data_IF_367922054614
#
_entry.id   IF_367922054614
#
_cell.length_a   1.000
_cell.length_b   1.000
_cell.length_c   1.000
_cell.angle_alpha   90.00
_cell.angle_beta   90.00
_cell.angle_gamma   90.00
#
_symmetry.space_group_name_H-M   'P 1'
#
loop_
_entity.id
_entity.type
_entity.pdbx_description
1 polymer ?
#
# COMPACT_ATOMS: atom_id res chain seq x y z
N UNK A 1 4.85 -31.95 3.32
CA UNK A 1 5.24 -30.22 3.74
C UNK A 1 5.93 -29.99 2.95
N UNK A 2 5.80 -28.47 2.41
CA UNK A 2 6.22 -27.47 1.32
C UNK A 2 7.58 -27.62 1.34
N UNK A 3 8.28 -27.03 0.68
CA UNK A 3 9.80 -26.81 0.71
C UNK A 3 10.06 -25.88 0.16
N UNK A 4 10.93 -24.63 0.63
CA UNK A 4 11.14 -23.36 -0.77
C UNK A 4 12.10 -23.96 -1.97
N UNK A 5 11.80 -23.58 -2.80
CA UNK A 5 12.78 -23.92 -3.72
C UNK A 5 14.17 -23.30 -3.68
N UNK A 6 15.55 -23.75 -4.04
CA UNK A 6 16.31 -22.92 -3.97
C UNK A 6 16.46 -21.70 -4.92
N UNK A 7 15.74 -21.78 -6.30
CA UNK A 7 15.52 -20.63 -6.82
C UNK A 7 14.60 -19.52 -6.73
N UNK A 8 13.25 -20.14 -6.09
CA UNK A 8 12.77 -18.89 -5.53
C UNK A 8 13.92 -18.26 -4.40
N UNK A 9 14.16 -19.23 -3.77
CA UNK A 9 15.44 -18.74 -2.20
C UNK A 9 15.84 -17.07 -3.34
N UNK A 10 16.71 -17.85 -4.09
CA UNK A 10 17.68 -16.55 -4.69
C UNK A 10 17.67 -15.94 -5.62
N UNK A 11 16.16 -16.27 -6.23
CA UNK A 11 15.58 -15.05 -7.04
C UNK A 11 15.26 -14.10 -5.93
N UNK A 12 14.30 -14.16 -4.57
CA UNK A 12 14.61 -13.37 -3.70
C UNK A 12 15.37 -12.31 -3.20
N UNK A 13 16.59 -13.11 -2.87
CA UNK A 13 17.80 -12.65 -2.57
C UNK A 13 18.34 -11.68 -3.35
N UNK A 14 17.96 -11.91 -4.62
CA UNK A 14 18.16 -11.28 -5.49
C UNK A 14 17.73 -9.85 -5.94
N UNK A 15 16.62 -9.94 -5.90
CA UNK A 15 15.61 -8.86 -5.84
C UNK A 15 15.98 -7.93 -4.47
N UNK A 16 16.07 -8.44 -3.10
CA UNK A 16 16.80 -7.88 -1.96
C UNK A 16 18.29 -6.94 -2.60
N UNK A 17 19.13 -7.30 -2.46
CA UNK A 17 20.02 -6.84 -3.63
C UNK A 17 20.27 -6.12 -4.18
N UNK A 18 19.61 -6.33 -5.16
CA UNK A 18 19.16 -5.22 -6.15
C UNK A 18 18.51 -3.91 -6.13
N UNK A 19 17.39 -4.10 -5.16
CA UNK A 19 16.92 -3.31 -3.74
C UNK A 19 17.17 -2.08 -3.10
N UNK A 20 18.66 -3.03 -2.47
CA UNK A 20 19.68 -2.80 -1.33
C UNK A 20 20.21 -1.47 -2.51
N UNK A 21 20.53 -1.72 -3.48
CA UNK A 21 21.52 -0.92 -3.98
C UNK A 21 20.70 -0.02 -4.86
N UNK A 22 19.56 0.08 -5.35
CA UNK A 22 18.76 0.89 -5.69
C UNK A 22 18.44 2.28 -4.72
N UNK A 23 18.18 1.85 -3.49
CA UNK A 23 17.43 2.54 -2.86
C UNK A 23 18.91 3.15 -2.10
N UNK A 24 20.35 2.60 -1.98
CA UNK A 24 21.43 3.39 -1.53
C UNK A 24 21.61 4.44 -2.28
N UNK A 25 21.76 3.56 -4.08
CA UNK A 25 21.75 4.82 -5.02
C UNK A 25 20.98 6.27 -4.83
N UNK A 26 19.59 6.09 -4.29
CA UNK A 26 18.30 7.16 -4.16
C UNK A 26 18.85 8.29 -2.79
N UNK A 27 19.50 7.76 -1.90
CA UNK A 27 20.04 8.50 -0.79
C UNK A 27 21.35 9.33 -1.44
N UNK A 28 22.14 8.75 -2.11
CA UNK A 28 23.44 9.31 -2.48
C UNK A 28 23.18 10.39 -3.49
N UNK A 29 21.99 10.37 -4.25
CA UNK A 29 21.94 11.14 -5.41
C UNK A 29 20.68 12.02 -4.89
N UNK A 30 20.11 12.02 -3.56
CA UNK A 30 19.11 13.34 -3.64
C UNK A 30 19.69 14.45 -2.88
N UNK A 31 21.30 13.96 -1.87
CA UNK A 31 21.53 14.85 -1.40
C UNK A 31 22.77 15.64 -2.09
N UNK A 32 21.64 16.69 -2.35
CA UNK A 32 22.40 17.86 -3.09
C UNK A 32 22.82 18.94 -2.69
N UNK A 33 23.57 20.20 -2.82
CA UNK A 33 23.71 21.23 -2.19
C UNK A 33 22.88 22.25 -2.53
N UNK A 34 22.35 23.30 -2.10
CA UNK A 34 21.80 24.44 -2.51
C UNK A 34 22.16 24.88 -3.57
N UNK A 35 23.45 25.31 -3.95
CA UNK A 35 24.52 25.77 -5.06
C UNK A 35 23.75 24.83 -6.39
N UNK A 36 23.86 23.69 -6.01
CA UNK A 36 23.74 22.51 -7.56
C UNK A 36 22.19 22.67 -7.74
N UNK A 37 21.15 23.00 -6.78
CA UNK A 37 19.59 23.21 -6.81
C UNK A 37 19.42 24.26 -7.49
N UNK A 38 20.09 25.25 -7.52
CA UNK A 38 19.74 26.31 -7.83
C UNK A 38 20.43 26.37 -9.59
N UNK A 39 21.72 26.05 -10.02
CA UNK A 39 21.91 25.50 -10.94
C UNK A 39 21.04 24.99 -11.81
N UNK A 40 20.46 23.83 -11.49
CA UNK A 40 19.03 22.93 -11.74
C UNK A 40 18.01 24.19 -12.62
N UNK A 41 17.72 24.47 -11.22
CA UNK A 41 16.63 25.66 -11.45
C UNK A 41 16.87 26.80 -12.83
N UNK A 42 18.28 26.82 -12.55
CA UNK A 42 18.61 28.03 -13.97
C UNK A 42 18.49 27.24 -15.07
N UNK A 43 18.52 25.98 -15.20
CA UNK A 43 18.77 25.18 -16.30
C UNK A 43 17.99 24.69 -17.05
N UNK A 44 16.85 24.34 -16.03
CA UNK A 44 14.89 24.00 -16.45
C UNK A 44 14.31 25.29 -17.34
N UNK A 45 14.24 26.71 -16.44
CA UNK A 45 14.39 27.76 -17.01
C UNK A 45 14.55 28.02 -18.30
N UNK A 46 15.97 27.83 -18.36
CA UNK A 46 16.36 27.82 -19.60
C UNK A 46 16.47 26.82 -20.90
N UNK A 47 16.12 25.65 -20.56
CA UNK A 47 15.15 24.52 -21.63
C UNK A 47 13.66 25.07 -21.69
N UNK A 48 13.16 25.93 -20.80
CA UNK A 48 11.30 25.62 -20.82
C UNK A 48 11.15 27.20 -21.50
N UNK A 49 12.08 28.19 -21.55
CA UNK A 49 12.29 29.65 -22.43
C UNK A 49 11.92 29.25 -23.81
N UNK A 50 11.38 28.39 -24.57
CA UNK A 50 11.02 28.08 -26.31
C UNK A 50 9.81 28.15 -26.42
N UNK A 51 8.82 29.19 -25.14
CA UNK A 51 7.25 29.30 -25.73
C UNK A 51 7.25 30.66 -24.98
N UNK A 52 7.54 31.39 -25.94
CA UNK A 52 7.63 33.52 -25.69
C UNK A 52 6.05 33.39 -25.11
N UNK A 53 5.44 33.72 -23.81
CA UNK A 53 4.12 34.86 -23.93
C UNK A 53 4.75 36.29 -23.46
N UNK A 54 4.78 36.78 -24.29
CA UNK A 54 5.08 38.43 -24.14
C UNK A 54 4.79 39.11 -22.98
N UNK A 55 4.94 39.80 -21.87
CA UNK A 55 4.35 40.38 -20.59
C UNK A 55 5.32 41.20 -20.77
N UNK A 56 4.80 42.32 -20.99
CA UNK A 56 5.18 43.66 -20.99
C UNK A 56 6.16 44.43 -20.11
N UNK A 57 7.06 44.77 -20.12
CA UNK A 57 7.97 45.88 -19.25
C UNK A 57 7.29 47.02 -19.27
N UNK A 58 6.80 47.04 -17.36
CA UNK A 58 6.63 48.51 -16.77
C UNK A 58 8.16 48.97 -16.08
N UNK A 59 9.12 48.95 -16.08
CA UNK A 59 10.73 49.59 -15.72
C UNK A 59 9.75 50.22 -14.61
N UNK A 60 9.88 50.35 -13.22
CA UNK A 60 9.99 51.15 -12.26
C UNK A 60 10.99 50.77 -11.41
N UNK A 61 12.65 51.43 -11.18
CA UNK A 61 13.87 50.74 -10.79
C UNK A 61 13.40 51.05 -8.80
N UNK A 62 14.54 50.35 -8.56
CA UNK A 62 14.89 50.64 -6.80
C UNK A 62 13.81 50.36 -5.81
N UNK A 63 14.32 48.82 -5.33
CA UNK A 63 13.92 48.51 -4.37
C UNK A 63 13.58 47.16 -4.31
N UNK A 64 13.23 46.44 -5.45
CA UNK A 64 12.78 44.57 -5.53
C UNK A 64 14.31 43.79 -5.40
N UNK A 65 15.63 44.24 -5.87
CA UNK A 65 16.39 43.34 -5.83
C UNK A 65 17.04 42.59 -4.43
N UNK A 66 16.80 43.01 -3.13
CA UNK A 66 16.45 42.20 -2.17
C UNK A 66 15.26 41.30 -1.89
N UNK A 67 14.30 41.79 -2.12
CA UNK A 67 12.99 40.94 -2.24
C UNK A 67 13.06 39.49 -2.98
N UNK A 68 13.73 39.73 -3.84
CA UNK A 68 13.43 38.57 -4.87
C UNK A 68 14.84 37.52 -5.22
N UNK A 69 15.63 37.99 -4.61
CA UNK A 69 16.97 37.07 -3.91
C UNK A 69 16.55 36.14 -3.01
N UNK A 70 15.76 36.88 -1.91
CA UNK A 70 14.73 35.90 -0.70
C UNK A 70 14.17 35.22 -1.42
N UNK A 71 13.51 35.53 -2.29
CA UNK A 71 12.18 34.66 -2.92
C UNK A 71 12.77 33.17 -3.67
N UNK A 72 13.60 34.07 -4.36
CA UNK A 72 14.80 32.47 -5.38
C UNK A 72 15.58 31.70 -3.99
N UNK A 73 15.94 32.04 -3.38
CA UNK A 73 17.20 31.33 -1.99
C UNK A 73 15.91 30.34 -1.32
N UNK A 74 14.36 30.73 -0.76
CA UNK A 74 13.54 29.94 -0.52
C UNK A 74 12.86 29.02 -1.32
N UNK A 75 12.43 29.45 -2.57
CA UNK A 75 12.20 28.07 -3.18
C UNK A 75 13.47 27.24 -3.90
N UNK A 76 14.49 27.83 -4.15
CA UNK A 76 15.43 26.55 -4.09
C UNK A 76 15.60 25.52 -2.65
N UNK A 77 15.57 26.27 -1.76
CA UNK A 77 15.39 25.36 -0.45
C UNK A 77 14.19 24.69 -0.32
N UNK A 78 13.10 24.99 -0.58
CA UNK A 78 12.04 24.11 -0.95
C UNK A 78 12.15 22.79 -1.82
N UNK A 79 12.69 23.19 -2.93
CA UNK A 79 13.02 22.30 -4.00
C UNK A 79 14.17 21.12 -3.50
N UNK A 80 15.14 21.88 -2.70
CA UNK A 80 16.21 20.81 -1.97
C UNK A 80 15.55 19.89 -0.79
N UNK A 81 14.41 20.30 -0.46
CA UNK A 81 13.95 19.22 0.49
C UNK A 81 12.90 18.14 0.10
N UNK A 82 12.12 18.82 -1.16
CA UNK A 82 11.75 17.79 -1.81
C UNK A 82 12.52 16.74 -2.84
N UNK A 83 13.58 17.12 -3.37
CA UNK A 83 14.32 16.01 -3.83
C UNK A 83 14.99 15.03 -3.13
N UNK A 84 15.48 15.76 -1.22
CA UNK A 84 15.63 15.03 -0.33
C UNK A 84 15.11 14.10 0.41
N UNK A 85 13.62 14.47 0.58
CA UNK A 85 12.36 13.31 0.83
C UNK A 85 12.48 12.32 -0.03
N UNK A 86 12.40 12.47 -1.13
CA UNK A 86 11.78 11.79 -1.95
C UNK A 86 11.95 9.82 -1.80
N UNK A 87 13.44 9.34 -1.61
CA UNK A 87 14.12 8.45 -1.04
C UNK A 87 13.54 7.71 -0.23
N UNK A 88 13.14 8.59 1.07
CA UNK A 88 11.83 8.09 1.99
C UNK A 88 11.05 7.87 2.01
N UNK A 89 10.37 8.58 0.87
CA UNK A 89 8.41 8.89 0.29
C UNK A 89 8.83 7.46 -0.47
N UNK A 90 9.65 6.98 -1.22
CA UNK A 90 9.39 5.54 -2.06
C UNK A 90 9.60 4.31 -1.39
N UNK A 91 10.64 4.66 -0.46
CA UNK A 91 10.54 3.32 0.91
C UNK A 91 9.16 3.19 1.39
N UNK A 92 8.68 4.28 1.96
CA UNK A 92 7.60 4.15 2.75
C UNK A 92 5.91 3.94 1.76
N UNK A 93 5.76 4.32 0.55
CA UNK A 93 5.12 3.80 -0.59
C UNK A 93 5.30 2.44 -0.41
N UNK A 94 6.19 2.10 -0.69
CA UNK A 94 6.70 0.37 -0.82
C UNK A 94 6.00 -0.31 0.28
N UNK A 95 6.38 0.01 0.98
CA UNK A 95 6.23 -0.66 2.66
C UNK A 95 4.84 -0.72 2.78
N UNK A 96 4.27 0.55 2.68
CA UNK A 96 2.42 0.51 3.01
C UNK A 96 2.22 -0.86 2.04
N UNK A 97 2.83 -0.67 0.95
CA UNK A 97 1.84 -1.34 -0.34
C UNK A 97 1.80 -2.82 0.07
N UNK A 98 3.30 -3.39 0.07
CA UNK A 98 3.27 -4.81 0.94
C UNK A 98 2.46 -5.46 1.80
N UNK A 99 2.63 -4.26 3.22
CA UNK A 99 2.19 -4.50 4.44
C UNK A 99 0.81 -4.48 4.32
N UNK A 100 -0.20 -3.45 3.44
CA UNK A 100 -1.61 -3.61 3.64
C UNK A 100 -1.95 -4.68 2.74
N UNK A 101 -1.33 -5.26 1.64
CA UNK A 101 -1.26 -6.50 0.61
C UNK A 101 -1.51 -7.97 2.01
N UNK A 102 -1.08 -7.71 3.13
CA UNK A 102 -0.79 -9.17 4.02
C UNK A 102 -1.90 -8.59 5.12
N UNK A 103 -2.15 -7.09 5.11
CA UNK A 103 -3.51 -6.67 6.48
C UNK A 103 -4.61 -7.09 5.89
N UNK A 104 -5.01 -7.05 4.44
CA UNK A 104 -5.99 -6.86 3.30
C UNK A 104 -6.33 -8.69 3.12
N UNK A 105 -5.26 -9.19 3.43
CA UNK A 105 -5.24 -10.56 3.49
C UNK A 105 -5.69 -11.96 4.68
N UNK A 106 -5.29 -10.87 5.83
CA UNK A 106 -5.79 -11.59 6.92
C UNK A 106 -7.02 -10.66 7.38
N UNK A 107 -7.83 -9.42 6.95
CA UNK A 107 -9.03 -9.09 6.89
C UNK A 107 -9.76 -10.28 5.63
N UNK A 108 -9.46 -10.31 5.07
CA UNK A 108 -9.97 -11.52 3.80
C UNK A 108 -10.41 -12.75 4.59
N UNK A 109 -9.09 -13.29 5.08
CA UNK A 109 -9.41 -14.92 5.96
C UNK A 109 -10.02 -14.69 7.07
N UNK A 110 -10.25 -13.47 7.91
CA UNK A 110 -11.36 -12.98 9.09
C UNK A 110 -12.80 -13.63 8.38
N UNK A 111 -13.19 -12.69 7.26
CA UNK A 111 -13.96 -12.46 6.71
C UNK A 111 -14.57 -13.87 5.90
N UNK A 112 -14.00 -14.83 5.64
CA UNK A 112 -14.00 -16.25 5.33
C UNK A 112 -14.19 -17.21 6.52
N UNK A 113 -13.91 -17.07 7.57
CA UNK A 113 -14.02 -17.56 8.76
C UNK A 113 -15.29 -16.88 9.14
N UNK A 114 -15.43 -16.15 9.56
CA UNK A 114 -16.67 -15.44 9.99
C UNK A 114 -17.86 -16.12 9.64
N UNK A 115 -17.92 -16.08 8.02
CA UNK A 115 -18.80 -16.57 7.00
C UNK A 115 -19.42 -17.36 6.92
N UNK A 116 -18.24 -18.63 7.62
CA UNK A 116 -18.30 -20.30 7.30
C UNK A 116 -18.38 -20.33 5.88
N UNK A 117 -17.61 -19.92 5.55
CA UNK A 117 -17.47 -19.63 4.08
C UNK A 117 -17.38 -21.10 3.04
N UNK A 118 -17.68 -21.92 2.87
CA UNK A 118 -17.95 -23.51 2.43
C UNK A 118 -15.99 -23.79 1.09
N UNK A 119 -16.38 -22.89 0.80
CA UNK A 119 -15.82 -22.75 -0.56
C UNK A 119 -14.02 -22.62 -0.17
N UNK A 120 -13.46 -21.54 0.80
CA UNK A 120 -12.47 -21.56 0.73
C UNK A 120 -11.15 -22.22 1.74
N UNK A 121 -11.72 -23.16 2.16
CA UNK A 121 -10.79 -23.94 3.29
C UNK A 121 -9.59 -24.28 2.72
N UNK A 122 -9.70 -24.74 1.74
CA UNK A 122 -8.20 -25.17 0.25
C UNK A 122 -7.38 -23.94 0.49
N UNK A 123 -7.85 -22.33 0.55
CA UNK A 123 -6.47 -21.57 0.30
C UNK A 123 -6.30 -20.64 1.85
N UNK A 124 -7.02 -21.54 2.94
CA UNK A 124 -6.41 -20.75 4.15
C UNK A 124 -5.18 -20.78 4.47
N UNK A 125 -4.20 -21.87 3.85
CA UNK A 125 -2.81 -22.05 4.11
C UNK A 125 -2.29 -21.08 3.86
N UNK A 126 -2.58 -20.68 2.54
CA UNK A 126 -2.03 -19.55 1.68
C UNK A 126 -2.32 -18.03 1.99
N UNK A 127 -3.67 -17.78 2.57
CA UNK A 127 -3.70 -16.92 3.28
C UNK A 127 -3.08 -16.37 4.91
N UNK A 128 -3.12 -17.31 5.37
CA UNK A 128 -2.02 -17.79 6.71
C UNK A 128 -0.76 -17.01 6.67
N UNK A 129 -0.33 -17.72 5.37
CA UNK A 129 1.41 -17.66 4.81
C UNK A 129 1.73 -15.95 4.61
N UNK A 130 1.29 -15.50 3.63
CA UNK A 130 0.89 -14.03 3.45
C UNK A 130 0.63 -12.96 4.32
N UNK A 131 -0.17 -12.97 5.40
CA UNK A 131 -0.43 -12.62 6.00
C UNK A 131 0.29 -12.40 7.34
N UNK A 132 1.45 -13.36 7.49
CA UNK A 132 3.01 -13.44 8.15
C UNK A 132 3.62 -12.16 7.91
N UNK A 133 3.72 -11.68 6.98
CA UNK A 133 4.18 -10.47 6.45
C UNK A 133 3.87 -9.20 6.83
N UNK A 134 2.89 -9.48 7.88
CA UNK A 134 2.02 -8.30 8.35
C UNK A 134 3.00 -7.53 9.30
N UNK A 135 3.82 -8.26 10.11
CA UNK A 135 4.55 -7.75 11.57
C UNK A 135 5.90 -7.27 10.73
N UNK A 136 6.35 -7.96 10.23
CA UNK A 136 8.00 -7.26 9.64
C UNK A 136 7.30 -5.76 8.80
N UNK A 137 6.19 -5.83 7.78
CA UNK A 137 5.91 -4.88 7.16
C UNK A 137 5.65 -3.49 7.88
N UNK A 138 4.42 -3.83 9.12
CA UNK A 138 4.43 -2.49 9.66
C UNK A 138 5.36 -2.08 10.18
N UNK A 139 6.55 -3.17 11.14
CA UNK A 139 7.35 -2.70 11.51
C UNK A 139 8.57 -1.59 10.88
N UNK A 140 8.62 -2.14 9.45
CA UNK A 140 9.45 -1.06 8.11
C UNK A 140 9.02 0.32 8.22
N UNK A 141 7.32 -0.06 7.89
CA UNK A 141 6.58 1.21 8.00
C UNK A 141 6.68 2.41 9.14
N UNK A 142 6.50 1.65 10.67
CA UNK A 142 6.62 2.36 11.25
C UNK A 142 8.15 3.41 11.56
N UNK A 143 9.34 2.25 11.06
CA UNK A 143 10.59 2.45 11.29
C UNK A 143 11.08 4.00 10.02
N UNK A 144 10.51 3.42 8.91
CA UNK A 144 10.34 4.44 7.99
C UNK A 144 9.71 6.00 8.45
N UNK A 145 8.28 5.80 8.89
CA UNK A 145 7.59 6.96 9.32
C UNK A 145 8.36 7.81 10.50
N UNK A 146 8.94 7.08 11.47
CA UNK A 146 9.82 7.76 12.75
C UNK A 146 11.21 8.20 11.77
N UNK A 147 11.86 7.19 11.71
CA UNK A 147 13.03 7.12 10.87
C UNK A 147 13.47 8.56 9.98
N UNK A 148 12.49 8.83 8.96
CA UNK A 148 12.65 9.78 8.20
C UNK A 148 12.91 11.53 9.35
N UNK A 149 11.90 11.28 10.41
CA UNK A 149 12.30 12.51 11.38
C UNK A 149 13.81 12.29 12.14
N UNK A 150 14.00 11.74 13.03
CA UNK A 150 14.78 11.25 13.36
C UNK A 150 16.81 10.89 12.66
N UNK A 151 16.70 10.53 11.60
CA UNK A 151 17.48 10.41 10.84
C UNK A 151 17.93 11.15 9.64
N UNK A 152 16.52 11.41 8.88
CA UNK A 152 16.67 12.22 7.69
C UNK A 152 16.84 13.76 8.16
N UNK A 153 16.92 14.48 9.16
CA UNK A 153 17.30 15.85 9.44
C UNK A 153 16.65 16.90 8.66
N UNK A 154 15.28 16.87 9.39
CA UNK A 154 14.29 18.09 8.20
C UNK A 154 13.44 17.36 7.00
N UNK A 155 13.94 16.17 6.59
CA UNK A 155 13.25 14.92 5.83
C UNK A 155 11.84 14.24 5.90
N UNK A 156 11.23 14.88 6.83
CA UNK A 156 10.25 14.08 7.69
C UNK A 156 8.93 13.91 6.58
N UNK A 157 8.47 12.66 6.13
CA UNK A 157 7.28 12.31 6.00
C UNK A 157 6.34 12.67 6.20
N UNK A 158 6.12 13.48 7.83
CA UNK A 158 4.62 13.46 8.51
C UNK A 158 5.44 14.88 8.79
N UNK A 159 5.06 16.53 8.26
CA UNK A 159 5.39 17.23 8.57
C UNK A 159 4.73 17.82 9.96
N UNK A 160 3.81 16.97 10.17
CA UNK A 160 3.55 17.70 11.90
C UNK A 160 4.33 16.76 12.99
N UNK A 161 5.36 15.98 12.62
CA UNK A 161 6.76 15.86 13.31
C UNK A 161 7.37 16.57 13.55
N UNK A 162 7.45 17.74 12.57
CA UNK A 162 8.69 18.55 12.75
C UNK A 162 8.16 19.90 13.47
N UNK A 163 8.72 20.26 14.92
CA UNK A 163 7.84 21.01 15.80
C UNK A 163 8.24 22.59 15.33
N UNK A 164 9.41 23.03 14.01
CA UNK A 164 9.48 24.22 13.67
C UNK A 164 8.27 24.68 12.69
N UNK A 165 7.64 24.29 11.85
CA UNK A 165 6.68 23.76 11.10
C UNK A 165 5.18 23.86 12.16
N UNK A 166 5.31 23.00 13.39
CA UNK A 166 4.25 23.12 14.16
C UNK A 166 4.06 24.10 14.85
N UNK A 167 5.14 25.19 14.91
CA UNK A 167 5.39 26.25 15.88
C UNK A 167 4.56 27.14 14.79
N UNK A 168 4.56 27.32 13.73
CA UNK A 168 4.19 28.50 12.63
C UNK A 168 3.30 27.99 12.14
N UNK A 169 2.15 26.43 11.96
CA UNK A 169 0.85 26.33 11.35
C UNK A 169 0.18 25.99 12.82
N UNK A 170 -1.18 27.18 12.84
CA UNK A 170 -2.48 27.25 13.52
C UNK A 170 -3.36 25.77 13.51
N UNK A 171 -3.46 25.35 12.32
CA UNK A 171 -4.12 24.08 11.92
C UNK A 171 -3.72 22.63 12.23
N UNK A 172 -2.10 22.90 12.43
CA UNK A 172 -1.43 21.67 13.23
C UNK A 172 -1.84 21.46 13.96
N UNK A 173 -0.91 22.67 15.02
CA UNK A 173 -1.14 23.04 16.74
C UNK A 173 -2.78 23.00 16.91
N UNK A 174 -3.82 22.79 15.91
CA UNK A 174 -5.16 23.07 16.83
C UNK A 174 -5.07 21.55 17.09
N UNK A 175 -4.74 20.25 16.08
CA UNK A 175 -4.30 18.81 16.04
C UNK A 175 -3.75 18.06 16.95
N UNK A 176 -2.66 18.90 17.28
CA UNK A 176 -1.46 18.54 17.99
C UNK A 176 -1.54 17.48 19.05
N UNK A 177 -3.20 17.59 19.76
CA UNK A 177 -3.74 16.26 20.68
C UNK A 177 -4.00 15.15 20.39
N UNK A 178 -3.96 14.86 18.65
CA UNK A 178 -3.98 13.82 18.10
C UNK A 178 -2.66 13.64 17.09
N UNK A 179 -2.02 14.41 16.40
CA UNK A 179 -0.85 14.24 15.68
C UNK A 179 0.35 14.73 16.18
N UNK A 180 0.90 14.04 17.43
CA UNK A 180 1.98 13.76 17.36
C UNK A 180 2.80 12.21 17.87
N UNK A 181 3.83 12.14 17.93
CA UNK A 181 4.89 11.03 17.78
C UNK A 181 4.33 9.86 19.07
N UNK A 182 4.24 11.10 20.04
CA UNK A 182 3.76 9.57 21.23
C UNK A 182 2.28 9.07 20.92
N UNK A 183 1.34 9.70 20.61
CA UNK A 183 0.15 9.28 20.45
C UNK A 183 -0.14 8.49 19.17
N UNK A 184 0.41 8.75 17.95
CA UNK A 184 0.81 7.68 16.96
C UNK A 184 1.76 6.36 16.93
N UNK A 185 2.13 6.36 17.86
CA UNK A 185 3.02 5.14 18.03
C UNK A 185 2.24 3.94 19.45
N UNK A 186 1.46 4.84 20.34
CA UNK A 186 0.43 3.83 21.40
C UNK A 186 -0.39 3.46 19.87
N UNK A 187 -0.79 4.31 19.11
CA UNK A 187 -2.06 4.29 18.41
C UNK A 187 -1.66 3.10 17.27
N UNK A 188 -0.40 3.16 16.40
CA UNK A 188 0.49 1.74 16.20
C UNK A 188 0.73 0.58 16.69
N UNK A 189 1.51 0.68 18.20
CA UNK A 189 1.19 -0.66 18.47
C UNK A 189 0.08 -1.16 19.19
N UNK A 190 -1.40 -0.39 19.60
CA UNK A 190 -2.28 -1.40 19.67
C UNK A 190 -2.84 -1.58 18.07
N UNK A 191 -3.04 -0.70 17.14
CA UNK A 191 -3.14 -1.78 15.83
C UNK A 191 -2.10 -2.96 15.57
N UNK A 192 -0.98 -2.86 15.30
CA UNK A 192 0.15 -4.17 14.91
C UNK A 192 -0.34 -4.96 15.98
N UNK A 193 -0.47 -4.84 17.12
CA UNK A 193 -0.52 -5.87 18.33
C UNK A 193 -1.69 -6.41 18.31
N UNK A 194 -3.00 -6.36 17.80
CA UNK A 194 -4.22 -6.32 17.74
C UNK A 194 -4.36 -7.43 16.68
N UNK A 195 -3.88 -6.89 15.41
CA UNK A 195 -3.70 -7.69 14.08
C UNK A 195 -2.62 -8.90 14.44
N UNK A 196 -1.88 -8.63 14.70
CA UNK A 196 -0.66 -9.88 15.13
C UNK A 196 -0.80 -11.00 15.91
N UNK A 197 -1.70 -10.34 16.96
CA UNK A 197 -2.47 -11.48 18.25
C UNK A 197 -3.39 -12.05 17.60
N UNK A 198 -4.51 -11.56 16.92
CA UNK A 198 -5.05 -12.59 15.95
C UNK A 198 -4.59 -13.78 14.66
N UNK A 199 -3.73 -13.22 13.88
CA UNK A 199 -3.08 -13.86 12.69
C UNK A 199 -2.25 -14.97 14.00
N UNK A 200 -1.67 -14.77 14.70
CA UNK A 200 -1.12 -15.82 15.70
C UNK A 200 -2.32 -16.66 16.30
N UNK A 201 -2.96 -16.59 16.46
CA UNK A 201 -3.98 -17.09 17.46
C UNK A 201 -5.23 -18.32 16.63
N UNK A 202 -5.44 -17.19 15.61
CA UNK A 202 -6.11 -18.19 14.17
C UNK A 202 -5.15 -18.77 13.76
N UNK A 203 -4.32 -19.22 13.09
CA UNK A 203 -3.14 -19.86 12.58
C UNK A 203 -2.68 -20.88 13.61
N UNK A 204 -2.64 -20.52 15.22
CA UNK A 204 -2.22 -21.41 16.11
C UNK A 204 -3.79 -22.56 16.31
N UNK A 205 -5.27 -22.00 16.11
CA UNK A 205 -6.13 -22.23 15.93
C UNK A 205 -6.53 -23.68 14.78
N UNK A 206 -5.82 -23.28 13.79
CA UNK A 206 -6.34 -23.63 12.74
C UNK A 206 -5.37 -25.14 12.21
N UNK A 207 -3.60 -24.75 12.43
CA UNK A 207 -3.20 -26.19 12.63
C UNK A 207 -3.24 -27.50 14.14
N UNK A 208 -4.30 -26.70 15.14
CA UNK A 208 -4.30 -27.34 16.15
C UNK A 208 -5.80 -27.85 16.13
N UNK A 209 -6.41 -27.67 15.11
CA UNK A 209 -7.64 -28.31 14.17
C UNK A 209 -7.29 -29.64 13.80
N UNK A 210 -6.04 -29.42 13.00
CA UNK A 210 -5.49 -30.51 11.84
C UNK A 210 -4.98 -31.79 13.05
N UNK A 211 -4.78 -31.46 14.22
CA UNK A 211 -4.30 -32.47 15.29
C UNK A 211 -5.81 -33.06 15.90
N UNK A 212 -6.63 -32.40 15.83
CA UNK A 212 -7.43 -32.95 16.30
C UNK A 212 -8.80 -34.88 15.99
N UNK A 213 -9.10 -34.66 16.81
CA UNK A 213 -9.84 -35.74 17.02
C UNK A 213 -10.93 -36.07 16.07
N UNK A 214 -11.67 -37.29 15.41
CA UNK A 214 -12.09 -36.63 13.94
C UNK A 214 -13.53 -36.61 14.71
N UNK A 215 -14.47 -34.85 14.20
CA UNK A 215 -15.64 -35.00 14.37
C UNK A 215 -15.42 -33.57 15.88
N UNK A 216 -13.66 -33.32 16.18
CA UNK A 216 -14.06 -32.00 17.31
C UNK A 216 -13.74 -31.03 16.80
N UNK A 217 -14.69 -29.67 16.84
CA UNK A 217 -14.90 -29.33 15.78
C UNK A 217 -14.19 -27.30 17.03
N UNK A 218 -13.84 -27.83 18.37
CA UNK A 218 -13.86 -26.93 19.51
C UNK A 218 -12.96 -25.36 19.18
N UNK A 219 -11.79 -26.32 18.29
CA UNK A 219 -10.68 -24.73 17.44
C UNK A 219 -11.16 -23.90 16.87
N UNK A 220 -12.01 -25.17 15.84
CA UNK A 220 -13.03 -24.27 14.32
C UNK A 220 -13.56 -23.43 15.09
N UNK A 221 -14.19 -23.49 16.26
CA UNK A 221 -15.19 -22.65 16.90
C UNK A 221 -14.40 -21.34 17.37
N UNK A 222 -13.56 -21.79 18.16
CA UNK A 222 -12.43 -20.74 18.59
C UNK A 222 -11.91 -19.52 17.52
N UNK A 223 -11.21 -20.33 16.16
CA UNK A 223 -11.18 -19.24 15.22
C UNK A 223 -12.30 -18.45 14.86
N UNK A 224 -13.68 -18.78 14.46
CA UNK A 224 -15.10 -18.33 14.59
C UNK A 224 -15.44 -17.37 15.25
N UNK A 225 -15.13 -16.98 16.71
CA UNK A 225 -15.46 -16.28 17.72
C UNK A 225 -13.91 -15.30 17.61
N UNK A 226 -12.57 -15.66 17.53
CA UNK A 226 -11.93 -14.36 17.28
C UNK A 226 -11.89 -13.71 15.92
N UNK A 227 -11.95 -14.80 15.07
CA UNK A 227 -12.37 -14.08 13.97
C UNK A 227 -14.04 -12.67 14.04
N UNK A 228 -15.02 -13.06 14.72
CA UNK A 228 -16.01 -12.12 14.51
C UNK A 228 -15.56 -10.98 15.28
N UNK A 229 -14.43 -11.40 16.55
CA UNK A 229 -14.47 -10.05 17.30
C UNK A 229 -13.36 -8.91 16.70
N UNK A 230 -12.52 -9.84 16.09
CA UNK A 230 -11.27 -9.69 15.14
C UNK A 230 -12.17 -8.18 13.51
N UNK A 231 -12.62 -8.79 13.42
CA UNK A 231 -13.31 -8.23 12.33
C UNK A 231 -14.05 -6.42 12.50
N UNK A 232 -14.70 -6.69 14.25
CA UNK A 232 -14.97 -5.37 14.37
C UNK A 232 -13.47 -4.69 14.99
N UNK A 233 -12.61 -5.25 15.47
CA UNK A 233 -11.41 -4.62 15.70
C UNK A 233 -10.60 -3.79 14.62
N UNK A 234 -10.99 -4.57 13.59
CA UNK A 234 -10.09 -4.05 11.89
C UNK A 234 -11.26 -3.30 11.53
N UNK A 235 -12.73 -3.11 11.58
CA UNK A 235 -13.22 -1.53 10.96
C UNK A 235 -12.48 -0.57 11.36
N UNK A 236 -12.53 -0.85 12.47
CA UNK A 236 -12.01 0.81 13.43
C UNK A 236 -10.54 1.02 12.88
N UNK A 237 -9.70 -0.28 13.52
CA UNK A 237 -8.35 0.32 13.38
C UNK A 237 -7.64 0.03 11.77
N UNK A 238 -8.32 -0.38 11.20
CA UNK A 238 -8.12 -0.11 9.41
C UNK A 238 -8.28 1.37 9.44
N UNK A 239 -9.47 2.20 9.40
CA UNK A 239 -9.58 3.26 9.22
C UNK A 239 -9.02 4.16 10.11
N UNK A 240 -8.90 4.65 11.27
CA UNK A 240 -7.89 5.29 11.94
C UNK A 240 -6.00 4.78 11.17
N UNK A 241 -6.16 4.14 11.08
CA UNK A 241 -4.61 3.54 10.63
C UNK A 241 -4.48 4.32 9.00
N UNK A 242 -5.12 4.14 8.13
CA UNK A 242 -5.13 4.90 6.90
C UNK A 242 -5.58 6.51 7.16
N UNK A 243 -6.04 7.19 8.27
CA UNK A 243 -5.66 8.78 8.57
C UNK A 243 -4.45 9.12 9.13
N UNK A 244 -3.99 7.97 9.92
CA UNK A 244 -2.44 7.98 10.62
C UNK A 244 -1.48 8.08 9.47
N UNK A 245 -1.62 6.89 8.96
CA UNK A 245 -0.48 6.54 7.91
C UNK A 245 -0.17 6.97 6.64
N UNK A 246 -1.68 7.04 6.06
CA UNK A 246 -1.57 7.68 5.05
C UNK A 246 -2.08 9.25 4.86
N UNK A 247 -3.71 8.90 5.20
CA UNK A 247 -4.29 11.06 5.50
C UNK A 247 -3.04 11.84 5.81
N UNK A 248 -2.48 11.66 7.27
CA UNK A 248 -1.87 12.58 7.85
C UNK A 248 -0.57 12.95 7.26
N UNK A 249 0.01 12.41 6.02
CA UNK A 249 0.81 13.13 5.40
C UNK A 249 1.01 13.99 4.85
N UNK A 250 -0.51 14.51 4.71
CA UNK A 250 -1.32 15.75 4.44
C UNK A 250 -2.40 16.51 5.52
N UNK A 251 -1.38 17.06 6.22
CA UNK A 251 -2.62 17.10 7.95
C UNK A 251 -3.83 18.37 7.55
N UNK A 252 -3.84 19.17 6.38
CA UNK A 252 -4.26 20.04 5.99
C UNK A 252 -5.67 19.87 5.57
N UNK A 253 -5.44 18.63 4.74
CA UNK A 253 -6.86 18.03 4.44
C UNK A 253 -7.30 16.50 4.96
N UNK A 254 -8.46 16.51 4.81
CA UNK A 254 -9.20 15.08 5.67
C UNK A 254 -10.31 14.53 4.48
N UNK A 255 -10.89 13.48 4.89
CA UNK A 255 -11.84 13.01 4.42
C UNK A 255 -12.32 11.53 4.97
N UNK A 256 -14.03 11.53 5.60
CA UNK A 256 -14.42 10.61 6.17
C UNK A 256 -14.43 9.10 5.48
N UNK A 257 -14.39 9.56 3.83
CA UNK A 257 -14.45 8.41 3.07
C UNK A 257 -13.09 7.65 2.83
N UNK A 258 -12.34 8.05 2.90
CA UNK A 258 -10.70 7.93 2.88
C UNK A 258 -10.56 6.29 3.20
N UNK A 259 -11.00 6.13 4.60
CA UNK A 259 -10.67 4.72 5.12
C UNK A 259 -11.18 3.82 4.38
N UNK A 260 -12.50 3.63 3.62
CA UNK A 260 -13.30 2.81 3.09
C UNK A 260 -12.26 2.96 1.51
N UNK A 261 -12.28 3.64 1.08
CA UNK A 261 -10.89 4.10 0.00
C UNK A 261 -9.83 3.38 0.15
N UNK A 262 -9.24 2.95 0.92
CA UNK A 262 -8.04 2.44 1.65
C UNK A 262 -8.11 1.14 1.49
N UNK A 263 -9.19 0.58 2.74
CA UNK A 263 -9.77 -0.40 2.69
C UNK A 263 -10.24 -1.44 1.72
N UNK A 264 -10.76 -0.68 0.05
CA UNK A 264 -10.98 -1.19 -0.80
C UNK A 264 -9.77 -1.74 -1.85
N UNK A 265 -9.02 -0.85 -1.91
CA UNK A 265 -7.70 -0.74 -2.89
C UNK A 265 -6.86 -2.40 -1.84
N UNK A 266 -6.74 -2.47 -0.52
CA UNK A 266 -5.80 -3.08 0.16
C UNK A 266 -6.83 -4.66 -0.13
N UNK A 267 -8.12 -5.00 -0.35
CA UNK A 267 -8.75 -5.80 0.25
C UNK A 267 -8.66 -6.30 -1.64
N UNK A 268 -8.41 -5.52 -2.71
CA UNK A 268 -8.27 -6.11 -4.13
C UNK A 268 -6.55 -6.26 -4.08
N UNK A 269 -5.95 -5.89 -3.66
CA UNK A 269 -4.92 -6.40 -4.03
C UNK A 269 -4.20 -7.57 -3.02
N UNK A 270 -5.06 -7.99 -2.06
CA UNK A 270 -4.93 -8.93 -1.19
C UNK A 270 -4.92 -10.21 -1.43
N UNK A 271 -6.54 -10.06 -2.60
CA UNK A 271 -7.09 -11.03 -2.82
C UNK A 271 -6.67 -11.52 -4.44
N UNK A 272 -5.82 -10.32 -4.81
CA UNK A 272 -5.34 -10.38 -6.53
C UNK A 272 -3.56 -11.41 -5.81
N UNK A 273 -3.00 -11.36 -4.91
CA UNK A 273 -1.84 -12.07 -4.18
C UNK A 273 -2.36 -13.09 -3.98
N UNK A 274 -2.91 -13.66 -3.07
CA UNK A 274 -4.34 -14.98 -2.74
C UNK A 274 -3.95 -15.76 -4.42
N UNK A 275 -4.54 -15.11 -5.21
CA UNK A 275 -5.33 -15.79 -6.61
C UNK A 275 -3.98 -16.10 -7.18
N UNK A 276 -2.64 -15.34 -7.02
CA UNK A 276 -1.34 -15.21 -7.53
C UNK A 276 -0.75 -16.72 -7.44
N UNK A 277 -0.53 -16.60 -5.54
CA UNK A 277 0.05 -17.64 -5.26
C UNK A 277 -0.88 -18.83 -5.01
N UNK A 278 -1.96 -18.95 -5.07
CA UNK A 278 -3.29 -19.84 -5.35
C UNK A 278 -2.60 -20.61 -6.36
N UNK A 279 -2.22 -19.76 -7.78
CA UNK A 279 -1.86 -20.46 -9.13
C UNK A 279 -0.28 -20.94 -9.42
N UNK A 280 0.18 -20.09 -8.84
CA UNK A 280 2.11 -20.59 -8.64
C UNK A 280 1.80 -21.90 -7.99
N UNK A 281 1.40 -22.48 -6.83
CA UNK A 281 1.46 -23.28 -6.30
C UNK A 281 0.52 -24.50 -7.03
N UNK A 282 -0.68 -24.40 -7.45
CA UNK A 282 -1.49 -25.22 -8.15
C UNK A 282 -0.78 -25.69 -9.32
N UNK A 283 0.33 -24.89 -9.96
CA UNK A 283 0.97 -25.41 -11.26
C UNK A 283 2.02 -26.17 -10.92
N UNK A 284 2.21 -25.93 -9.58
CA UNK A 284 3.74 -26.85 -8.92
C UNK A 284 3.12 -28.37 -8.12
N UNK A 285 1.90 -28.46 -8.62
CA UNK A 285 1.01 -29.84 -8.11
C UNK A 285 1.10 -29.55 -6.27
N UNK A 286 1.18 -28.33 -5.83
CA UNK A 286 1.12 -28.71 -4.38
C UNK A 286 0.21 -28.34 -3.57
N UNK A 287 -0.87 -28.25 -4.72
CA UNK A 287 -2.53 -27.71 -4.05
C UNK A 287 -3.32 -28.30 -4.71
N UNK A 288 -3.39 -30.05 -4.52
CA UNK A 288 -4.40 -30.85 -5.43
C UNK A 288 -5.56 -30.19 -5.25
N UNK A 289 -6.37 -30.03 -3.80
CA UNK A 289 -7.91 -29.94 -3.78
C UNK A 289 -8.06 -28.41 -4.24
N UNK A 290 -7.19 -27.51 -4.79
CA UNK A 290 -7.32 -26.44 -5.49
C UNK A 290 -7.95 -26.58 -7.12
N UNK A 291 -8.82 -26.66 -7.54
CA UNK A 291 -9.77 -26.53 -8.82
C UNK A 291 -10.07 -25.37 -9.42
N UNK A 292 -10.51 -25.21 -10.69
CA UNK A 292 -10.52 -24.18 -11.27
C UNK A 292 -12.05 -23.31 -11.22
N UNK A 293 -12.77 -24.03 -10.23
CA UNK A 293 -13.94 -23.20 -9.28
C UNK A 293 -13.56 -22.41 -8.50
N UNK A 294 -12.29 -22.71 -7.62
CA UNK A 294 -11.94 -21.44 -6.62
C UNK A 294 -10.75 -20.09 -7.82
N UNK A 295 -10.53 -20.88 -8.56
CA UNK A 295 -9.85 -19.41 -9.16
C UNK A 295 -10.31 -18.87 -10.23
N UNK A 296 -11.76 -18.93 -10.10
CA UNK A 296 -12.73 -18.56 -11.07
C UNK A 296 -13.43 -17.40 -9.63
N UNK A 297 -13.64 -18.48 -8.47
CA UNK A 297 -14.28 -17.75 -7.53
C UNK A 297 -13.47 -16.03 -6.87
N UNK A 298 -12.23 -16.51 -6.92
CA UNK A 298 -11.08 -15.75 -6.65
C UNK A 298 -11.26 -14.50 -7.67
N UNK A 299 -10.84 -14.84 -8.64
CA UNK A 299 -10.82 -13.41 -10.12
C UNK A 299 -12.73 -12.78 -10.07
N UNK A 300 -13.47 -13.66 -9.59
CA UNK A 300 -15.00 -12.59 -9.39
C UNK A 300 -14.88 -11.86 -8.19
N UNK A 301 -13.96 -12.18 -6.80
CA UNK A 301 -13.61 -10.92 -5.98
C UNK A 301 -12.86 -10.22 -6.48
N UNK A 302 -12.10 -10.31 -7.39
CA UNK A 302 -10.57 -9.08 -7.95
C UNK A 302 -11.69 -8.29 -8.46
N UNK A 303 -12.58 -9.04 -9.36
CA UNK A 303 -13.53 -8.16 -10.45
C UNK A 303 -14.31 -7.46 -9.77
N UNK A 304 -15.09 -8.04 -8.33
CA UNK A 304 -16.30 -7.09 -7.11
C UNK A 304 -15.56 -6.10 -7.05
N UNK A 305 -14.26 -5.92 -6.17
CA UNK A 305 -13.64 -5.46 -5.51
C UNK A 305 -12.99 -4.31 -6.20
N UNK A 306 -12.31 -4.67 -7.73
CA UNK A 306 -12.18 -3.61 -8.72
C UNK A 306 -13.32 -2.20 -8.86
N UNK A 307 -14.26 -2.84 -9.00
CA UNK A 307 -15.64 -2.12 -9.32
C UNK A 307 -15.58 -1.54 -8.04
N UNK A 308 -15.73 -1.49 -6.83
CA UNK A 308 -15.93 -1.59 -5.56
C UNK A 308 -14.86 -0.46 -5.33
N UNK A 309 -13.64 -0.08 -5.52
CA UNK A 309 -12.42 0.68 -5.43
C UNK A 309 -12.68 1.64 -6.28
N UNK A 310 -13.05 1.50 -7.65
CA UNK A 310 -13.14 2.67 -8.49
C UNK A 310 -14.74 3.17 -8.23
N UNK A 311 -15.76 2.75 -7.43
CA UNK A 311 -17.10 3.14 -7.04
C UNK A 311 -16.33 4.68 -5.71
N UNK A 312 -15.56 4.00 -4.69
CA UNK A 312 -15.30 4.75 -3.71
C UNK A 312 -14.38 5.93 -4.32
N UNK A 313 -13.13 5.67 -5.01
CA UNK A 313 -12.55 6.19 -5.57
C UNK A 313 -13.15 7.98 -6.16
N UNK A 314 -14.20 7.23 -6.97
CA UNK A 314 -15.20 8.09 -7.83
C UNK A 314 -16.01 9.11 -6.74
N UNK A 315 -16.87 8.39 -5.58
CA UNK A 315 -17.24 9.52 -4.88
C UNK A 315 -16.75 10.16 -3.94
N UNK A 316 -15.59 9.64 -3.50
CA UNK A 316 -14.49 10.58 -3.03
C UNK A 316 -14.54 12.36 -3.89
N UNK A 317 -14.01 12.33 -5.38
CA UNK A 317 -13.84 12.66 -6.04
C UNK A 317 -15.10 14.08 -6.15
N UNK A 318 -16.52 12.89 -6.45
CA UNK A 318 -17.21 13.36 -6.80
C UNK A 318 -18.01 14.61 -5.59
N UNK A 319 -17.93 13.97 -4.44
CA UNK A 319 -18.12 15.12 -2.87
C UNK A 319 -17.60 16.21 -3.00
N UNK A 320 -16.24 16.11 -3.12
CA UNK A 320 -15.26 17.24 -3.04
C UNK A 320 -15.38 18.26 -4.06
N UNK A 321 -15.58 17.71 -5.15
CA UNK A 321 -16.07 18.40 -6.49
C UNK A 321 -17.45 18.81 -6.29
N UNK A 322 -18.84 18.60 -5.99
CA UNK A 322 -19.50 18.87 -5.94
C UNK A 322 -19.70 20.32 -4.37
N UNK A 323 -19.27 19.60 -3.70
CA UNK A 323 -19.47 20.77 -2.14
C UNK A 323 -18.37 22.06 -2.82
N UNK A 324 -17.40 21.62 -3.48
CA UNK A 324 -16.37 22.97 -4.22
C UNK A 324 -15.60 23.71 -2.86
N UNK A 325 -15.38 22.92 -1.91
CA UNK A 325 -14.86 24.01 -0.62
C UNK A 325 -13.19 24.08 -1.03
N UNK A 326 -12.92 25.08 -1.16
CA UNK A 326 -11.69 25.44 -1.49
C UNK A 326 -10.50 24.84 -0.61
N UNK A 327 -10.70 24.39 0.83
CA UNK A 327 -9.12 23.68 1.33
C UNK A 327 -9.60 22.46 1.18
N UNK A 328 -10.75 21.41 0.50
CA UNK A 328 -10.62 20.50 0.39
C UNK A 328 -10.56 19.67 -1.54
N UNK A 329 -10.40 20.75 -2.39
CA UNK A 329 -10.53 20.84 -3.68
C UNK A 329 -8.79 20.75 -3.99
N UNK A 330 -7.70 21.37 -3.28
CA UNK A 330 -6.63 21.33 -3.45
C UNK A 330 -5.92 19.68 -3.73
N UNK A 331 -6.54 19.21 -2.63
CA UNK A 331 -6.10 17.40 -2.73
C UNK A 331 -6.39 17.06 -4.40
N UNK A 332 -7.24 17.36 -4.99
CA UNK A 332 -7.43 16.93 -6.70
C UNK A 332 -7.07 17.85 -7.41
N UNK A 333 -7.12 18.79 -7.06
CA UNK A 333 -6.24 20.16 -8.20
C UNK A 333 -4.96 19.44 -8.23
N UNK A 334 -3.91 19.29 -7.23
CA UNK A 334 -2.54 19.10 -7.51
C UNK A 334 -2.39 17.44 -7.71
N UNK A 335 -3.68 16.49 -8.26
CA UNK A 335 -3.21 15.40 -8.41
C UNK A 335 -3.62 15.21 -9.80
N UNK A 336 -4.47 16.27 -10.35
CA UNK A 336 -4.92 16.26 -11.86
C UNK A 336 -4.03 17.10 -12.82
N UNK A 337 -3.11 18.25 -12.33
CA UNK A 337 -2.68 18.88 -12.39
C UNK A 337 -0.79 18.57 -12.65
N UNK A 338 -0.44 18.27 -11.81
CA UNK A 338 1.15 17.50 -11.42
C UNK A 338 1.10 16.00 -11.67
N UNK A 339 0.32 15.02 -11.31
CA UNK A 339 -0.03 13.80 -11.36
C UNK A 339 -0.80 13.19 -12.15
N UNK A 340 -1.11 13.89 -13.38
CA UNK A 340 -2.44 13.79 -14.15
C UNK A 340 -1.98 12.38 -14.99
N UNK A 341 -0.93 11.73 -15.15
CA UNK A 341 -0.72 10.38 -15.96
C UNK A 341 -0.66 9.14 -14.89
N UNK A 342 -0.30 9.72 -13.45
CA UNK A 342 -0.13 8.24 -12.34
C UNK A 342 -1.70 8.39 -11.86
N UNK A 343 -2.78 9.16 -11.97
CA UNK A 343 -3.22 9.79 -11.26
C UNK A 343 -4.66 9.04 -12.19
N UNK A 344 -4.77 9.09 -13.27
CA UNK A 344 -5.68 8.52 -14.73
C UNK A 344 -4.95 6.88 -14.69
N UNK A 345 -3.86 7.07 -14.98
CA UNK A 345 -3.25 5.77 -15.48
C UNK A 345 -3.72 4.68 -13.97
N UNK A 346 -3.76 4.83 -12.81
CA UNK A 346 -4.28 4.07 -11.78
C UNK A 346 -5.62 3.95 -11.75
N UNK A 347 -6.56 4.74 -12.41
CA UNK A 347 -8.16 4.65 -12.83
C UNK A 347 -7.54 3.00 -14.04
N UNK A 348 -7.22 3.21 -15.18
CA UNK A 348 -7.11 2.31 -16.38
C UNK A 348 -6.81 0.91 -15.63
N UNK A 349 -5.53 0.95 -15.04
CA UNK A 349 -4.93 -0.47 -14.13
C UNK A 349 -5.80 -0.67 -13.40
N UNK A 350 -6.49 -0.40 -12.48
CA UNK A 350 -7.41 -0.93 -10.95
C UNK A 350 -8.87 -1.27 -11.60
N UNK A 351 -9.01 -0.21 -12.74
CA UNK A 351 -10.88 -0.46 -13.01
C UNK A 351 -11.06 -1.04 -14.32
N UNK A 352 -10.54 -0.07 -15.16
CA UNK A 352 -10.88 -0.20 -17.00
C UNK A 352 -10.30 -1.45 -17.30
N UNK A 353 -9.15 -2.04 -16.91
CA UNK A 353 -8.46 -3.16 -17.57
C UNK A 353 -9.03 -4.42 -17.00
N UNK A 354 -8.77 -4.68 -15.59
CA UNK A 354 -9.38 -5.97 -14.92
C UNK A 354 -11.31 -5.36 -14.92
N UNK A 355 -11.92 -4.62 -15.09
CA UNK A 355 -13.19 -4.45 -15.44
C UNK A 355 -13.32 -5.43 -17.23
N UNK A 356 -12.69 -5.04 -18.11
CA UNK A 356 -13.01 -5.55 -19.69
C UNK A 356 -12.41 -6.73 -19.25
N UNK A 357 -11.59 -7.20 -19.23
CA UNK A 357 -10.96 -9.00 -19.16
C UNK A 357 -11.46 -9.69 -18.03
N UNK A 358 -12.04 -9.20 -16.51
CA UNK A 358 -12.91 -10.82 -15.68
C UNK A 358 -14.26 -10.39 -15.58
N UNK A 359 -15.00 -9.04 -16.84
CA UNK A 359 -16.48 -9.36 -17.17
C UNK A 359 -16.39 -10.60 -17.84
N UNK A 360 -16.06 -11.48 -18.59
CA UNK A 360 -16.04 -12.44 -19.48
C UNK A 360 -15.74 -13.26 -18.32
N UNK A 361 -16.96 -14.17 -18.35
CA UNK A 361 -17.15 -15.52 -17.23
C UNK A 361 -15.92 -16.56 -17.52
N UNK A 362 -15.41 -17.03 -18.75
CA UNK A 362 -14.39 -18.21 -18.90
C UNK A 362 -13.05 -17.90 -19.03
N UNK A 363 -13.03 -15.85 -19.15
CA UNK A 363 -11.34 -15.77 -19.14
C UNK A 363 -11.41 -16.09 -17.13
N UNK A 364 -12.28 -16.01 -16.44
CA UNK A 364 -12.18 -16.19 -14.42
C UNK A 364 -11.45 -17.68 -14.61
N UNK A 365 -11.81 -18.83 -15.70
CA UNK A 365 -11.24 -19.52 -15.19
C UNK A 365 -10.00 -20.03 -15.63
N UNK A 366 -8.83 -19.66 -16.93
CA UNK A 366 -8.42 -19.41 -17.61
C UNK A 366 -7.13 -18.58 -16.16
N UNK A 367 -6.11 -19.71 -15.65
CA UNK A 367 -5.16 -18.98 -14.72
C UNK A 367 -4.36 -17.91 -15.69
N UNK A 368 -3.85 -17.59 -17.08
CA UNK A 368 -3.16 -17.31 -17.31
C UNK A 368 -3.75 -15.81 -17.19
N UNK A 369 -5.00 -15.67 -18.20
CA UNK A 369 -5.73 -13.99 -17.72
C UNK A 369 -5.83 -13.39 -16.13
N UNK A 370 -6.18 -14.25 -15.43
CA UNK A 370 -6.17 -13.78 -13.74
C UNK A 370 -4.80 -13.37 -13.35
N UNK A 371 -3.26 -14.40 -13.69
CA UNK A 371 -2.31 -13.71 -13.30
C UNK A 371 -2.22 -12.93 -14.17
N UNK A 372 -2.29 -12.28 -15.15
CA UNK A 372 -1.84 -10.99 -16.55
C UNK A 372 -3.04 -9.99 -15.34
N UNK A 373 -4.46 -10.07 -15.33
CA UNK A 373 -5.08 -9.05 -14.59
C UNK A 373 -4.28 -8.82 -12.88
N UNK A 374 -3.70 -10.04 -11.96
CA UNK A 374 -3.46 -9.57 -11.11
C UNK A 374 -2.14 -9.16 -10.94
N UNK A 375 -1.11 -8.77 -12.19
CA UNK A 375 -0.39 -7.96 -12.46
C UNK A 375 -0.48 -6.60 -12.64
N UNK A 376 -1.06 -6.55 -13.63
CA UNK A 376 -2.15 -5.23 -13.97
C UNK A 376 -2.66 -4.65 -12.58
N UNK A 377 -3.37 -5.13 -11.34
CA UNK A 377 -4.07 -4.62 -10.46
C UNK A 377 -2.79 -4.47 -9.62
N UNK A 378 -1.82 -4.93 -9.68
CA UNK A 378 -0.89 -4.86 -8.15
C UNK A 378 -0.20 -3.60 -8.98
N UNK A 379 -0.03 -3.18 -9.94
CA UNK A 379 0.92 -2.05 -10.41
C UNK A 379 0.24 -0.73 -10.37
N UNK A 380 -1.25 -1.04 -10.15
CA UNK A 380 -2.31 -0.03 -10.74
C UNK A 380 -2.53 0.52 -9.13
N UNK A 381 -2.79 -0.47 -8.11
CA UNK A 381 -2.80 -0.07 -6.42
C UNK A 381 -1.47 0.10 -6.19
N UNK A 382 -0.24 -0.09 -6.46
CA UNK A 382 1.39 0.68 -6.09
C UNK A 382 1.02 2.14 -6.78
N UNK A 383 0.81 2.29 -7.83
CA UNK A 383 0.22 3.74 -8.40
C UNK A 383 -0.87 4.57 -7.37
N UNK A 384 -1.90 3.96 -6.91
CA UNK A 384 -2.40 4.58 -6.16
C UNK A 384 -2.23 5.06 -5.05
N UNK A 385 -1.25 4.18 -3.92
CA UNK A 385 -0.59 4.52 -2.97
C UNK A 385 0.14 5.26 -3.03
N UNK A 386 1.43 5.25 -4.15
CA UNK A 386 2.28 6.83 -5.25
C UNK A 386 1.17 7.77 -4.73
N UNK A 387 0.23 7.90 -5.92
CA UNK A 387 -0.40 9.37 -5.48
C UNK A 387 -1.01 9.63 -4.32
N UNK A 388 -1.28 8.79 -3.17
CA UNK A 388 -1.59 9.08 -2.17
C UNK A 388 -0.44 10.33 -0.84
N UNK A 389 0.30 9.34 -1.35
CA UNK A 389 1.47 10.23 -0.69
C UNK A 389 2.81 11.09 -1.20
N UNK A 390 3.28 11.12 -2.51
CA UNK A 390 3.98 11.80 -3.32
C UNK A 390 3.35 13.07 -3.16
N UNK A 391 2.07 13.28 -3.66
CA UNK A 391 2.01 14.99 -4.06
C UNK A 391 2.31 15.67 -2.67
N UNK A 392 2.28 15.08 -1.48
CA UNK A 392 2.50 15.91 0.18
C UNK A 392 3.69 15.69 0.54
N UNK A 393 4.80 15.29 -0.49
CA UNK A 393 6.22 14.68 0.23
C UNK A 393 7.10 15.81 -0.81
N UNK A 394 7.04 14.72 -2.14
CA UNK A 394 8.00 15.54 -3.51
C UNK A 394 7.26 16.85 -3.91
N UNK A 395 5.42 16.75 -3.62
CA UNK A 395 5.13 17.84 -4.85
C UNK A 395 5.32 17.60 -6.13
N UNK A 396 5.36 18.63 -6.73
CA UNK A 396 5.59 18.29 -8.63
C UNK A 396 7.07 18.00 -9.08
N UNK A 397 7.73 17.41 -8.47
CA UNK A 397 9.31 16.55 -8.74
C UNK A 397 9.24 15.01 -8.72
N UNK A 398 8.29 15.24 -9.11
CA UNK A 398 7.91 13.62 -8.64
C UNK A 398 8.16 12.94 -10.18
N UNK A 399 9.19 11.47 -10.07
CA UNK A 399 9.00 10.71 -11.33
C UNK A 399 9.64 9.63 -10.87
N UNK A 400 9.25 8.59 -11.90
CA UNK A 400 9.34 6.84 -11.50
C UNK A 400 11.20 6.54 -11.84
N UNK A 401 11.97 6.29 -10.67
CA UNK A 401 13.22 6.10 -11.32
C UNK A 401 13.02 4.89 -10.55
N UNK A 402 14.96 4.94 -10.43
CA UNK A 402 15.59 3.61 -9.41
C UNK A 402 15.66 3.82 -7.71
N UNK A 403 15.05 4.94 -7.15
CA UNK A 403 14.86 4.76 -5.63
C UNK A 403 13.72 3.91 -5.57
N UNK A 404 12.82 4.26 -6.21
CA UNK A 404 10.95 3.58 -6.51
C UNK A 404 11.41 2.47 -6.47
N UNK A 405 11.75 2.05 -7.64
CA UNK A 405 11.86 0.51 -8.69
C UNK A 405 13.13 0.01 -7.18
N UNK A 406 13.82 0.60 -7.01
CA UNK A 406 14.62 -0.13 -5.79
C UNK A 406 14.44 -0.75 -4.46
N UNK A 407 12.87 0.42 -4.03
CA UNK A 407 12.41 -0.03 -2.90
C UNK A 407 11.04 -1.22 -3.29
N UNK A 408 10.44 -1.40 -4.25
CA UNK A 408 9.51 -1.83 -4.78
C UNK A 408 10.39 -3.50 -4.44
N UNK A 409 11.92 -3.98 -5.47
CA UNK A 409 12.27 -5.03 -5.24
C UNK A 409 12.93 -5.69 -4.17
N UNK A 410 13.36 -4.63 -2.99
CA UNK A 410 13.92 -4.79 -2.04
C UNK A 410 12.59 -4.93 -1.23
N UNK A 411 11.79 -4.58 -0.80
CA UNK A 411 10.55 -5.17 0.23
C UNK A 411 9.36 -6.03 -0.37
N UNK A 412 9.53 -6.35 -1.99
CA UNK A 412 9.04 -7.26 -2.46
C UNK A 412 9.87 -8.82 -2.73
N UNK A 413 11.29 -8.27 -2.41
CA UNK A 413 12.00 -9.94 -2.23
C UNK A 413 11.92 -10.10 -0.66
N UNK A 414 11.81 -9.15 0.11
CA UNK A 414 11.61 -9.60 1.82
C UNK A 414 10.11 -10.12 1.61
N UNK A 415 8.96 -9.61 1.38
CA UNK A 415 7.48 -9.90 0.99
C UNK A 415 7.80 -11.62 0.65
N UNK A 416 8.47 -12.10 -0.40
CA UNK A 416 7.98 -13.16 -1.08
C UNK A 416 9.06 -14.09 0.21
N UNK A 417 10.28 -13.54 -0.01
CA UNK A 417 11.11 -14.35 1.70
C UNK A 417 10.34 -15.16 2.79
N UNK A 418 9.32 -14.17 3.62
CA UNK A 418 8.72 -14.46 4.39
C UNK A 418 7.66 -14.94 4.11
N UNK A 419 6.50 -14.83 2.77
CA UNK A 419 5.48 -15.64 2.70
C UNK A 419 5.66 -17.25 2.47
N UNK A 420 7.07 -17.68 1.88
CA UNK A 420 7.34 -18.77 1.30
C UNK A 420 7.72 -19.47 2.35
N UNK A 421 8.73 -18.67 3.39
CA UNK A 421 9.44 -19.49 4.47
C UNK A 421 8.25 -19.88 5.36
N UNK A 422 6.99 -18.62 5.43
CA UNK A 422 6.20 -19.21 6.52
C UNK A 422 5.36 -20.49 5.86
N UNK A 423 4.94 -20.49 4.89
CA UNK A 423 4.35 -22.04 4.13
C UNK A 423 5.20 -23.01 4.61
N UNK A 424 6.58 -23.36 4.69
CA UNK A 424 7.28 -24.29 5.44
C UNK A 424 6.63 -24.76 6.59
N UNK A 425 6.32 -23.74 7.46
CA UNK A 425 5.41 -24.28 8.71
C UNK A 425 4.86 -25.24 9.21
N UNK A 426 3.93 -25.13 7.79
CA UNK A 426 2.63 -26.24 8.05
C UNK A 426 2.14 -26.69 6.69
N UNK A 427 1.53 -28.27 7.25
CA UNK A 427 1.15 -28.70 6.10
C UNK A 427 0.12 -27.50 4.85
N UNK A 428 0.02 -27.62 3.51
CA UNK A 428 -0.87 -26.57 2.81
C UNK A 428 -2.19 -26.65 2.47
N UNK A 429 -2.35 -28.33 2.93
CA UNK A 429 -4.27 -28.57 3.31
C UNK A 429 -4.17 -28.36 4.49
N UNK A 430 -5.08 -27.15 5.07
CA UNK A 430 -5.91 -27.80 6.12
C UNK A 430 -6.99 -29.18 6.58
N UNK A 431 -6.68 -30.07 6.80
CA UNK A 431 -7.41 -31.43 6.49
C UNK A 431 -8.26 -31.63 7.57
N UNK A 432 -8.12 -30.90 9.44
CA UNK A 432 -9.34 -30.76 10.07
C UNK A 432 -9.99 -29.97 10.21
N UNK A 433 -10.21 -28.88 8.94
CA UNK A 433 -11.52 -27.94 8.48
C UNK A 433 -12.42 -28.45 8.56
N UNK A 434 -13.98 -28.66 9.38
CA UNK A 434 -15.09 -28.62 8.90
C UNK A 434 -15.49 -28.98 7.49
N UNK A 435 -15.28 -27.91 6.89
CA UNK A 435 -15.74 -27.40 5.49
C UNK A 435 -14.84 -27.86 4.49
N UNK A 436 -13.71 -28.56 4.65
CA UNK A 436 -12.76 -28.96 3.58
C UNK A 436 -13.49 -29.75 2.70
N UNK A 437 -14.18 -31.01 3.23
CA UNK A 437 -14.57 -31.58 2.41
C UNK A 437 -15.68 -31.16 0.99
N UNK A 438 -16.71 -29.96 1.20
CA UNK A 438 -17.10 -28.97 0.97
C UNK A 438 -16.44 -28.07 -0.14
N UNK A 439 -15.35 -27.36 0.28
CA UNK A 439 -14.27 -26.88 -0.47
C UNK A 439 -13.91 -27.49 -1.68
N UNK A 440 -13.42 -29.19 -1.11
CA UNK A 440 -12.69 -30.47 -2.09
C UNK A 440 -13.87 -30.15 -3.39
N UNK A 441 -14.95 -30.62 -3.52
CA UNK A 441 -16.22 -30.90 -3.86
C UNK A 441 -16.98 -29.44 -4.40
N UNK A 442 -16.15 -28.26 -4.44
CA UNK A 442 -17.08 -27.01 -4.90
C UNK A 442 -16.49 -27.04 -6.45
N UNK A 443 -17.58 -26.76 -7.62
CA UNK A 443 -17.84 -27.04 -8.59
C UNK A 443 -19.04 -25.90 -8.99
N UNK A 444 -18.39 -25.09 -10.18
CA UNK A 444 -19.49 -24.11 -10.81
C UNK A 444 -19.83 -25.10 -11.89
#
# INVERSE_FOLDING_TARGET
MYTISNRLKTFSIILIVLGVLGVAYGFMTSHKSLEEVKTMLVEEHAHDGGHETSVQEHTESTGLEHADVSQDDNHAKHVQEQIAKRPWSAMYVSALFFMTIALGVLAFYAIQIASQAGWSPVLFRVMEAISAYLLPGAIIVILLAVGSHYIGHHNEIFVWMNPEVVADDKLIQNKSGYLNITAFLIRAIIFIGGWCTYWYFARKFSIAQDNAEQGDIRNFKKSFRIAAGFLVFYLYTESIMSWDWIMSVDPHWFSTLFGWYVFSGMIVAGITVIAMVAIYLKGKGLLPLVNDSHIHDLAKYMFGFSVFWAYLWFSQFMLIWYANIPEEVVYFVSRIEDYKLPFFGMLVLNFVFPFLILMHSDYKRVPWFVMMCGVVILIGHYVDLFVMIMPATVGDRWYIGIPEIGSILLLGGLFLLVVFTSMTKAPLTPKGNPFIKESENFHY
#
